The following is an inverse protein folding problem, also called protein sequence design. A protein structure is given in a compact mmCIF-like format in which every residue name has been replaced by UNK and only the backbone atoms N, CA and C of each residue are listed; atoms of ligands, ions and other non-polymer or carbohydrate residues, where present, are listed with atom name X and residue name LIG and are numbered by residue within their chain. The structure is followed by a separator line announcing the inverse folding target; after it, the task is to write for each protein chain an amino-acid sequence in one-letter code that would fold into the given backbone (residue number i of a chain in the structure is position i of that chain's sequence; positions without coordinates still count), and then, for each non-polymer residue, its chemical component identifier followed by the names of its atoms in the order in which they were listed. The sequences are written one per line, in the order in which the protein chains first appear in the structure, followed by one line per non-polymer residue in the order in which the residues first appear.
data_IF_973705361775
#
_entry.id   IF_973705361775
#
_cell.length_a   1.000
_cell.length_b   1.000
_cell.length_c   1.000
_cell.angle_alpha   90.00
_cell.angle_beta   90.00
_cell.angle_gamma   90.00
#
_symmetry.space_group_name_H-M   'P 1'
#
loop_
_entity.id
_entity.type
_entity.pdbx_description
1 polymer ?
#
# COMPACT_ATOMS: atom_id res chain seq x y z
N UNK A 1 -8.00 56.56 33.85
CA UNK A 1 -7.42 55.63 32.60
C UNK A 1 -6.53 54.54 32.95
N UNK A 2 -7.21 53.26 32.62
CA UNK A 2 -6.13 52.27 33.13
C UNK A 2 -6.42 51.61 31.60
N UNK A 3 -5.01 51.80 31.06
CA UNK A 3 -4.79 50.83 29.84
C UNK A 3 -5.17 49.28 30.18
N UNK A 4 -5.70 48.45 29.51
CA UNK A 4 -5.95 47.57 29.34
C UNK A 4 -5.46 46.73 27.79
N UNK A 5 -4.14 46.88 27.58
CA UNK A 5 -3.11 46.38 26.49
C UNK A 5 -3.11 44.29 26.67
N UNK A 6 -4.30 44.03 27.12
CA UNK A 6 -4.34 42.38 26.57
C UNK A 6 -3.61 41.98 25.61
N UNK A 7 -2.32 41.26 26.05
CA UNK A 7 -1.46 40.08 25.35
C UNK A 7 -2.57 39.13 25.09
N UNK A 8 -2.64 39.57 23.79
CA UNK A 8 -3.21 38.54 22.38
C UNK A 8 -2.22 37.40 22.58
N UNK A 9 -2.69 36.09 23.53
CA UNK A 9 -2.11 34.90 23.27
C UNK A 9 -2.45 34.21 21.95
N UNK A 10 -1.69 34.76 20.29
CA UNK A 10 -1.64 33.74 19.73
C UNK A 10 -1.52 32.42 19.60
N UNK A 11 -2.85 31.99 19.56
CA UNK A 11 -3.15 30.26 19.72
C UNK A 11 -2.75 29.45 17.95
N UNK A 12 -1.18 28.66 18.22
CA UNK A 12 -0.74 28.49 16.85
C UNK A 12 -2.06 27.70 16.31
N UNK A 13 -2.76 27.77 14.87
CA UNK A 13 -3.51 27.25 14.54
C UNK A 13 -3.03 26.03 14.11
N UNK A 14 -4.01 24.32 13.85
CA UNK A 14 -3.06 23.52 13.99
C UNK A 14 -2.82 23.75 11.98
N UNK A 15 -1.85 23.30 11.58
CA UNK A 15 -1.44 23.05 10.07
C UNK A 15 -2.55 22.16 9.84
N UNK A 16 -3.63 21.88 9.27
CA UNK A 16 -4.06 20.72 8.67
C UNK A 16 -2.60 20.49 7.20
N UNK A 17 -1.68 19.48 7.56
CA UNK A 17 -0.84 19.54 6.17
C UNK A 17 -1.99 18.52 5.36
N UNK A 18 -2.55 19.44 4.59
CA UNK A 18 -3.09 19.00 3.59
C UNK A 18 -2.66 18.10 2.48
N UNK A 19 -1.46 17.98 2.89
CA UNK A 19 -0.44 16.98 2.24
C UNK A 19 -0.81 15.58 2.03
N UNK A 20 -1.18 15.36 3.73
CA UNK A 20 -1.50 13.57 3.47
C UNK A 20 -2.39 12.84 2.99
N UNK A 21 -3.58 13.58 2.11
CA UNK A 21 -4.56 13.30 1.29
C UNK A 21 -4.26 13.18 -0.48
N UNK A 22 -2.90 14.28 -0.83
CA UNK A 22 -2.82 14.14 -2.37
C UNK A 22 -2.45 12.86 -2.74
N UNK A 23 -2.14 12.08 -2.00
CA UNK A 23 -1.42 10.48 -2.93
C UNK A 23 -2.23 9.34 -3.11
N UNK A 24 -3.53 9.24 -1.54
CA UNK A 24 -4.78 8.72 -1.77
C UNK A 24 -5.68 9.12 -3.13
N UNK A 25 -5.96 10.59 -3.05
CA UNK A 25 -6.81 10.79 -3.60
C UNK A 25 -6.57 10.78 -5.18
N UNK A 26 -5.01 11.10 -5.14
CA UNK A 26 -4.87 11.43 -7.00
C UNK A 26 -4.12 9.54 -6.90
N UNK A 27 -4.26 8.77 -6.63
CA UNK A 27 -4.42 7.09 -6.99
C UNK A 27 -6.05 6.88 -7.37
N UNK A 28 -6.85 7.16 -6.30
CA UNK A 28 -7.95 7.08 -6.63
C UNK A 28 -8.49 7.61 -8.14
N UNK A 29 -8.30 8.43 -8.23
CA UNK A 29 -8.66 9.37 -9.45
C UNK A 29 -8.04 8.94 -11.00
N UNK A 30 -6.29 8.17 -11.20
CA UNK A 30 -5.58 7.43 -11.74
C UNK A 30 -6.68 6.23 -11.90
N UNK A 31 -6.86 5.68 -10.59
CA UNK A 31 -7.62 4.20 -10.80
C UNK A 31 -8.74 4.63 -11.50
N UNK A 32 -9.77 5.26 -11.30
CA UNK A 32 -11.05 5.25 -11.75
C UNK A 32 -10.89 6.04 -13.70
N UNK A 33 -9.54 6.75 -13.53
CA UNK A 33 -9.85 6.87 -15.34
C UNK A 33 -9.48 6.08 -15.74
N UNK A 34 -8.18 5.24 -15.37
CA UNK A 34 -7.36 3.50 -16.01
C UNK A 34 -8.48 2.89 -16.49
N UNK A 35 -9.48 2.30 -15.10
CA UNK A 35 -10.60 1.76 -15.19
C UNK A 35 -11.92 2.05 -16.19
N UNK A 36 -12.44 3.06 -15.88
CA UNK A 36 -13.21 3.49 -16.82
C UNK A 36 -12.86 3.61 -18.45
N UNK A 37 -11.34 4.09 -18.88
CA UNK A 37 -10.45 3.72 -20.19
C UNK A 37 -10.49 2.36 -20.49
N UNK A 38 -10.24 1.13 -19.46
CA UNK A 38 -9.94 -0.32 -20.04
C UNK A 38 -11.50 -0.63 -20.32
N UNK A 39 -12.65 -0.42 -19.37
CA UNK A 39 -13.60 -0.94 -19.45
C UNK A 39 -14.30 -0.36 -20.79
N UNK A 40 -14.10 1.03 -21.48
CA UNK A 40 -13.96 1.25 -22.79
C UNK A 40 -13.97 0.25 -23.81
N UNK A 41 -12.48 0.21 -23.44
CA UNK A 41 -11.60 -0.03 -24.94
C UNK A 41 -12.19 -1.51 -25.39
N UNK A 42 -12.41 -2.60 -24.37
CA UNK A 42 -12.48 -3.74 -24.39
C UNK A 42 -14.37 -4.39 -24.71
N UNK A 43 -15.14 -3.41 -25.52
CA UNK A 43 -16.54 -4.10 -25.85
C UNK A 43 -17.46 -4.91 -24.90
N UNK A 44 -16.81 -5.02 -23.23
CA UNK A 44 -17.04 -5.57 -22.18
C UNK A 44 -18.98 -6.15 -22.49
N UNK A 45 -19.08 -7.47 -22.08
CA UNK A 45 -20.11 -7.90 -21.46
C UNK A 45 -20.65 -7.41 -19.92
N UNK A 46 -21.95 -7.51 -19.54
CA UNK A 46 -22.61 -7.01 -17.93
C UNK A 46 -21.22 -7.59 -17.03
N UNK A 47 -20.87 -6.35 -16.26
CA UNK A 47 -19.87 -6.57 -15.04
C UNK A 47 -21.37 -7.09 -14.04
N UNK A 48 -20.58 -8.71 -13.69
CA UNK A 48 -21.39 -9.47 -12.69
C UNK A 48 -20.55 -9.86 -11.76
N UNK A 49 -20.61 -9.61 -10.77
CA UNK A 49 -20.42 -10.42 -9.53
C UNK A 49 -19.75 -11.71 -9.66
N UNK A 50 -19.10 -12.30 -9.28
CA UNK A 50 -18.20 -13.95 -9.31
C UNK A 50 -17.17 -13.99 -8.49
N UNK A 51 -16.90 -15.10 -7.35
CA UNK A 51 -16.04 -16.19 -7.09
C UNK A 51 -15.69 -16.91 -7.71
N UNK A 52 -14.30 -16.96 -8.27
CA UNK A 52 -13.11 -18.03 -8.48
C UNK A 52 -12.07 -17.73 -8.12
N UNK A 53 -11.74 -18.73 -7.18
CA UNK A 53 -10.29 -18.74 -6.79
C UNK A 53 -9.20 -19.52 -7.70
N UNK A 54 -9.69 -20.19 -8.56
CA UNK A 54 -9.40 -21.47 -9.38
C UNK A 54 -7.75 -20.83 -10.06
N UNK A 55 -7.83 -19.33 -10.74
CA UNK A 55 -6.62 -18.67 -11.13
C UNK A 55 -5.54 -18.77 -10.62
N UNK A 56 -5.84 -18.09 -9.06
CA UNK A 56 -5.16 -18.03 -8.14
C UNK A 56 -4.40 -19.35 -7.64
N UNK A 57 -4.84 -20.32 -7.59
CA UNK A 57 -4.72 -21.85 -6.79
C UNK A 57 -3.54 -22.28 -8.24
N UNK A 58 -4.00 -22.09 -9.67
CA UNK A 58 -3.06 -22.45 -9.73
C UNK A 58 -2.35 -21.94 -10.94
N UNK A 59 -1.65 -20.52 -10.42
CA UNK A 59 -1.18 -19.37 -10.41
C UNK A 59 0.57 -20.02 -10.40
N UNK A 60 1.79 -19.43 -10.23
CA UNK A 60 3.13 -19.58 -10.08
C UNK A 60 3.09 -19.50 -8.97
N UNK A 61 4.23 -20.14 -8.43
CA UNK A 61 4.98 -20.01 -6.83
C UNK A 61 4.65 -18.59 -6.28
N UNK A 62 5.52 -17.68 -7.37
CA UNK A 62 5.93 -16.42 -7.05
C UNK A 62 4.18 -15.76 -7.06
N UNK A 63 3.61 -15.69 -7.42
CA UNK A 63 2.19 -15.35 -7.48
C UNK A 63 1.73 -15.52 -6.05
N UNK A 64 1.16 -17.21 -6.00
CA UNK A 64 1.22 -17.57 -4.61
C UNK A 64 1.77 -16.84 -2.90
N UNK A 65 3.17 -17.00 -2.98
CA UNK A 65 3.48 -16.10 -2.10
C UNK A 65 3.85 -14.81 -1.87
N UNK A 66 3.61 -13.99 -2.88
CA UNK A 66 2.98 -12.48 -3.10
C UNK A 66 1.59 -12.19 -2.82
N UNK A 67 0.51 -12.70 -2.52
CA UNK A 67 -0.42 -12.40 -2.49
C UNK A 67 -0.83 -13.00 -0.68
N UNK A 68 0.22 -14.18 -0.49
CA UNK A 68 0.19 -14.82 0.60
C UNK A 68 0.81 -13.44 1.48
N UNK A 69 1.87 -13.02 1.72
CA UNK A 69 2.89 -11.59 1.91
C UNK A 69 2.14 -10.59 2.09
N UNK A 70 1.14 -10.18 0.79
CA UNK A 70 0.34 -9.21 0.76
C UNK A 70 -0.40 -9.19 1.97
N UNK A 71 -0.90 -10.46 1.76
CA UNK A 71 -2.77 -10.33 2.69
C UNK A 71 -1.98 -10.13 4.26
N UNK A 72 -0.74 -11.37 4.51
CA UNK A 72 -0.01 -11.04 5.80
C UNK A 72 0.35 -9.84 6.11
N UNK A 73 1.13 -8.93 5.54
CA UNK A 73 1.73 -7.35 5.96
C UNK A 73 0.49 -6.47 6.13
N UNK A 74 -0.57 -6.65 4.77
CA UNK A 74 -1.79 -5.78 5.42
C UNK A 74 -2.52 -5.67 6.79
N UNK A 75 -2.74 -7.47 7.31
CA UNK A 75 -3.27 -7.41 8.43
C UNK A 75 -2.49 -6.89 9.81
N UNK A 76 -1.44 -7.45 10.02
CA UNK A 76 -0.38 -6.62 10.49
C UNK A 76 0.04 -5.97 10.67
N UNK A 77 0.11 -5.13 9.50
CA UNK A 77 0.12 -3.85 9.01
C UNK A 77 -1.01 -2.85 9.79
N UNK A 78 -2.07 -3.44 9.76
CA UNK A 78 -3.21 -2.70 10.09
C UNK A 78 -3.28 -2.85 11.46
N UNK A 79 -2.62 -3.67 12.12
CA UNK A 79 -3.17 -4.00 13.93
C UNK A 79 -1.75 -3.29 14.42
N UNK A 80 -0.85 -2.94 13.24
CA UNK A 80 0.78 -2.01 14.21
C UNK A 80 -0.10 -0.64 14.34
N UNK A 81 -0.50 -0.30 12.85
CA UNK A 81 -0.92 1.26 12.67
C UNK A 81 -2.04 1.91 13.94
N UNK A 82 -3.27 0.45 14.65
CA UNK A 82 -4.02 0.99 15.82
C UNK A 82 -3.74 1.27 16.91
N UNK A 83 -2.18 0.61 17.43
CA UNK A 83 -2.10 1.53 18.72
C UNK A 83 -0.72 0.73 18.70
N UNK A 84 -0.39 -0.37 18.69
CA UNK A 84 0.41 -1.41 19.33
C UNK A 84 1.93 -0.88 19.00
N UNK A 85 2.03 0.19 20.14
CA UNK A 85 3.19 1.33 20.30
C UNK A 85 4.31 0.67 21.68
N UNK A 86 6.02 0.28 21.00
CA UNK A 86 6.70 0.64 22.68
C UNK A 86 6.60 -0.74 23.13
N UNK A 87 5.80 -1.86 23.09
CA UNK A 87 5.69 -3.24 23.83
C UNK A 87 6.81 -4.04 22.97
N UNK A 88 7.00 -5.05 23.45
CA UNK A 88 7.80 -6.33 22.95
C UNK A 88 7.05 -6.76 21.58
N UNK A 89 5.49 -6.62 21.77
CA UNK A 89 4.69 -7.23 20.36
C UNK A 89 4.96 -6.62 19.67
N UNK A 90 4.74 -4.85 19.42
CA UNK A 90 5.28 -3.86 18.73
C UNK A 90 6.44 -4.96 17.71
N UNK A 91 7.53 -5.28 18.15
CA UNK A 91 8.85 -5.92 17.73
C UNK A 91 8.50 -6.85 17.01
N UNK A 92 7.90 -7.62 17.88
CA UNK A 92 7.69 -9.14 17.26
C UNK A 92 6.74 -8.76 15.76
N UNK A 93 5.67 -8.44 16.36
CA UNK A 93 4.45 -7.98 14.63
C UNK A 93 5.44 -7.30 13.47
N UNK A 94 6.58 -6.17 14.71
CA UNK A 94 7.22 -5.42 13.00
C UNK A 94 7.89 -6.32 12.41
N UNK A 95 8.73 -7.15 12.91
CA UNK A 95 9.41 -8.19 12.00
C UNK A 95 9.00 -8.62 11.18
N UNK A 96 8.00 -9.38 11.77
CA UNK A 96 6.68 -10.17 11.29
C UNK A 96 6.47 -9.54 9.61
N UNK A 97 6.15 -8.40 10.12
CA UNK A 97 5.66 -7.43 8.61
C UNK A 97 6.08 -7.43 7.94
N UNK A 98 7.78 -7.14 8.70
CA UNK A 98 9.05 -7.34 7.69
C UNK A 98 9.44 -7.80 6.73
N UNK A 99 9.39 -9.32 7.55
CA UNK A 99 9.52 -10.53 6.69
C UNK A 99 8.44 -11.16 5.92
N UNK A 100 7.15 -10.47 5.81
CA UNK A 100 5.91 -10.54 4.86
C UNK A 100 5.80 -9.29 3.89
N UNK A 101 6.49 -8.05 4.10
CA UNK A 101 6.79 -7.43 2.91
C UNK A 101 7.89 -7.29 2.44
N UNK A 102 8.80 -8.51 2.88
CA UNK A 102 9.82 -8.19 1.92
C UNK A 102 9.69 -9.74 0.71
N UNK A 103 8.82 -10.92 1.48
CA UNK A 103 8.37 -11.97 0.54
C UNK A 103 7.51 -10.97 -0.51
N UNK A 104 6.44 -10.38 -0.01
CA UNK A 104 5.85 -9.65 -1.34
C UNK A 104 6.42 -9.37 -2.48
N UNK A 105 7.30 -7.96 -1.90
CA UNK A 105 8.20 -6.60 -2.47
C UNK A 105 9.27 -8.03 -3.64
N UNK A 106 10.06 -9.31 -3.05
CA UNK A 106 10.94 -9.50 -3.92
C UNK A 106 9.82 -11.03 -4.61
N UNK A 107 9.00 -11.38 -4.71
CA UNK A 107 8.09 -12.40 -5.58
C UNK A 107 7.53 -11.62 -6.85
N UNK A 108 7.24 -10.44 -6.18
CA UNK A 108 7.13 -9.23 -7.23
C UNK A 108 7.39 -9.09 -8.52
N UNK A 109 8.62 -9.20 -8.76
CA UNK A 109 9.60 -9.40 -9.33
C UNK A 109 10.05 -10.14 -10.66
N UNK A 110 8.79 -11.32 -10.00
CA UNK A 110 8.83 -12.83 -11.01
C UNK A 110 6.96 -12.52 -11.26
N UNK A 111 6.62 -11.08 -11.31
CA UNK A 111 5.53 -11.30 -11.61
C UNK A 111 5.32 -10.36 -12.87
N UNK A 112 4.60 -10.64 -13.73
CA UNK A 112 4.72 -10.01 -15.16
C UNK A 112 3.49 -9.72 -15.52
N UNK A 113 2.62 -8.19 -15.92
CA UNK A 113 1.65 -7.81 -15.66
C UNK A 113 0.99 -7.56 -17.35
N UNK A 114 -0.12 -7.09 -17.33
CA UNK A 114 -0.86 -6.59 -18.79
C UNK A 114 0.20 -6.20 -19.95
N UNK A 115 1.74 -5.75 -19.94
CA UNK A 115 2.77 -5.36 -20.66
C UNK A 115 3.75 -6.57 -20.56
N UNK A 116 3.72 -7.54 -20.70
CA UNK A 116 4.14 -9.34 -21.06
C UNK A 116 5.51 -9.26 -19.97
N UNK A 117 6.50 -9.71 -20.14
CA UNK A 117 7.86 -9.12 -20.00
C UNK A 117 8.16 -8.15 -19.89
N UNK A 118 8.20 -6.87 -19.81
CA UNK A 118 8.26 -5.39 -19.63
C UNK A 118 8.60 -4.88 -17.97
N UNK A 119 9.49 -4.71 -17.35
CA UNK A 119 9.19 -3.79 -16.27
C UNK A 119 8.03 -2.44 -16.17
N UNK A 120 7.27 -3.01 -15.23
CA UNK A 120 5.95 -1.64 -15.26
C UNK A 120 6.63 -0.86 -13.96
N UNK A 121 5.42 -0.06 -13.79
CA UNK A 121 5.43 0.79 -12.45
C UNK A 121 5.73 0.32 -10.97
N UNK A 122 4.78 -1.30 -11.07
CA UNK A 122 4.27 -2.13 -10.00
C UNK A 122 6.61 -2.44 -9.28
N UNK A 123 7.05 -2.75 -10.31
CA UNK A 123 8.25 -3.20 -10.02
C UNK A 123 9.17 -1.80 -9.21
N UNK A 124 8.89 -0.36 -9.68
CA UNK A 124 9.41 0.33 -9.56
C UNK A 124 9.25 0.57 -8.08
N UNK A 125 7.97 0.19 -7.77
CA UNK A 125 7.48 0.12 -6.18
C UNK A 125 8.21 -0.72 -5.49
N UNK A 126 8.53 -2.36 -6.09
CA UNK A 126 8.89 -3.03 -5.56
C UNK A 126 10.27 -2.87 -5.45
N UNK A 127 11.03 -2.56 -6.17
CA UNK A 127 12.42 -1.93 -5.95
C UNK A 127 12.73 -0.56 -4.37
N UNK A 128 11.59 0.18 -4.97
CA UNK A 128 11.18 1.28 -3.62
C UNK A 128 11.17 0.56 -2.15
N UNK A 129 10.08 -0.65 -2.31
CA UNK A 129 10.23 -1.13 -0.47
C UNK A 129 11.30 -2.41 -0.41
N UNK A 130 12.18 -2.63 -1.44
CA UNK A 130 13.19 -3.37 -0.56
C UNK A 130 14.45 -2.15 -0.30
N UNK A 131 14.15 -1.44 -0.97
CA UNK A 131 15.17 -0.01 -0.48
C UNK A 131 15.01 0.36 1.36
N UNK A 132 13.65 0.56 0.82
CA UNK A 132 12.92 1.58 2.35
C UNK A 132 12.35 0.66 3.53
N UNK A 133 12.55 -0.63 2.97
CA UNK A 133 11.98 -1.68 3.88
C UNK A 133 13.09 -1.87 5.22
N UNK A 134 14.40 -1.88 4.84
CA UNK A 134 15.82 -1.89 5.83
C UNK A 134 15.86 -0.92 6.33
N UNK A 135 15.99 0.54 5.72
CA UNK A 135 16.14 2.04 5.53
C UNK A 135 15.16 2.17 7.00
N UNK A 136 13.89 1.27 7.21
CA UNK A 136 12.82 1.81 7.97
C UNK A 136 13.79 1.37 9.41
N UNK A 137 14.04 -0.20 9.24
CA UNK A 137 14.74 -1.08 10.09
C UNK A 137 15.72 -0.69 11.12
N UNK A 138 16.83 0.03 10.38
CA UNK A 138 18.27 0.64 10.41
C UNK A 138 17.53 2.40 11.42
N UNK A 139 16.46 2.90 10.96
CA UNK A 139 16.21 4.19 11.62
C UNK A 139 15.62 3.84 13.27
N UNK A 140 14.72 2.81 13.20
CA UNK A 140 14.69 2.46 14.51
C UNK A 140 15.89 1.78 15.35
N UNK A 141 16.59 0.97 14.91
CA UNK A 141 17.80 1.11 15.37
C UNK A 141 18.70 2.01 16.40
N UNK A 142 18.60 3.08 15.27
CA UNK A 142 19.53 4.40 15.45
C UNK A 142 18.72 4.98 16.65
N UNK A 143 17.45 4.54 16.94
CA UNK A 143 16.54 5.57 17.59
C UNK A 143 15.74 6.78 17.33
N UNK A 144 15.72 6.96 15.68
CA UNK A 144 15.06 7.62 14.67
C UNK A 144 14.03 7.16 14.70
N UNK A 145 13.05 7.62 15.44
CA UNK A 145 11.37 6.56 15.83
C UNK A 145 10.64 7.63 14.55
N UNK A 146 10.88 9.17 14.30
CA UNK A 146 10.13 10.14 14.06
C UNK A 146 10.49 9.23 11.87
N UNK A 147 11.57 8.83 11.81
CA UNK A 147 12.02 8.59 10.52
C UNK A 147 11.35 6.78 9.90
N UNK A 148 11.61 6.05 11.30
CA UNK A 148 10.94 4.67 11.48
C UNK A 148 9.42 4.92 10.93
N UNK A 149 8.57 5.58 12.02
CA UNK A 149 7.11 5.83 11.97
C UNK A 149 6.74 6.41 10.30
N UNK A 150 7.70 7.21 9.84
CA UNK A 150 7.34 7.78 8.55
C UNK A 150 7.18 6.96 7.83
N UNK A 151 8.72 6.49 7.11
CA UNK A 151 8.92 5.17 6.39
C UNK A 151 7.86 3.85 6.46
N UNK A 152 7.61 3.17 7.60
CA UNK A 152 6.83 2.51 7.86
C UNK A 152 5.15 2.77 7.10
N UNK A 153 4.85 3.67 7.70
CA UNK A 153 3.33 4.20 7.02
C UNK A 153 3.33 4.60 5.29
N UNK A 154 4.87 4.83 5.10
CA UNK A 154 4.70 5.36 3.63
C UNK A 154 4.67 3.95 2.63
N UNK A 155 5.33 2.68 3.48
CA UNK A 155 5.28 1.46 2.58
C UNK A 155 3.91 0.81 2.84
N UNK A 156 3.03 1.07 3.92
CA UNK A 156 1.35 0.70 4.06
C UNK A 156 1.05 0.78 3.42
N UNK A 157 0.95 2.84 3.14
CA UNK A 157 -0.23 3.43 2.15
C UNK A 157 0.07 3.21 0.87
N UNK A 158 1.21 3.17 0.24
CA UNK A 158 1.98 3.20 -1.29
C UNK A 158 1.87 1.61 -1.57
N UNK A 159 2.73 0.81 -0.75
CA UNK A 159 3.49 -0.75 -1.09
C UNK A 159 2.09 -1.53 -0.99
N UNK A 160 1.18 -1.52 -0.01
CA UNK A 160 -0.16 -2.30 0.30
C UNK A 160 -1.33 -1.53 -0.51
N UNK A 161 -1.80 -0.15 0.33
CA UNK A 161 -3.10 0.34 0.29
C UNK A 161 -3.21 0.67 -1.78
N UNK A 162 -2.20 1.75 -1.80
CA UNK A 162 -2.50 2.05 -3.18
C UNK A 162 -2.28 0.96 -4.14
N UNK A 163 -0.96 -0.07 -4.02
CA UNK A 163 -0.61 -1.59 -4.85
C UNK A 163 -1.84 -2.61 -5.05
N UNK A 164 -2.33 -2.65 -3.92
CA UNK A 164 -4.01 -3.12 -3.79
C UNK A 164 -5.26 -2.70 -4.24
N UNK A 165 -4.74 -1.39 -4.68
CA UNK A 165 -6.11 -0.59 -5.33
C UNK A 165 -5.82 -0.97 -6.46
N UNK A 166 -4.44 -1.18 -7.30
CA UNK A 166 -4.31 -0.84 -8.39
C UNK A 166 -4.24 -2.68 -9.04
N UNK A 167 -3.91 -3.49 -7.94
CA UNK A 167 -4.66 -4.93 -8.52
C UNK A 167 -5.69 -5.20 -8.93
N UNK A 168 -6.90 -4.58 -8.45
CA UNK A 168 -7.91 -4.51 -8.39
C UNK A 168 -8.64 -3.94 -9.85
N UNK A 169 -7.95 -3.25 -10.91
CA UNK A 169 -8.09 -2.91 -11.80
C UNK A 169 -8.90 -3.75 -13.10
N UNK A 170 -9.54 -3.51 -14.08
CA UNK A 170 -10.08 -4.48 -14.84
C UNK A 170 -9.13 -4.87 -15.78
N UNK A 171 -9.04 -6.50 -15.99
CA UNK A 171 -8.15 -7.12 -16.62
C UNK A 171 -7.05 -8.18 -16.18
N UNK A 172 -6.78 -7.10 -14.50
CA UNK A 172 -6.13 -8.09 -13.47
C UNK A 172 -6.29 -9.47 -12.85
N UNK A 173 -5.47 -10.01 -12.53
CA UNK A 173 -6.17 -11.95 -12.30
C UNK A 173 -6.74 -11.46 -10.96
N UNK A 174 -6.91 -10.69 -10.45
CA UNK A 174 -7.60 -10.34 -8.57
C UNK A 174 -8.51 -9.70 -9.18
N UNK A 175 -9.04 -8.65 -10.03
CA UNK A 175 -10.52 -8.38 -10.90
C UNK A 175 -11.29 -9.46 -10.96
N UNK A 176 -10.27 -10.88 -12.09
CA UNK A 176 -10.96 -12.06 -12.39
C UNK A 176 -11.64 -13.02 -11.59
N UNK A 177 -11.02 -12.66 -10.44
CA UNK A 177 -11.49 -13.83 -9.33
C UNK A 177 -13.47 -13.28 -8.76
N UNK A 178 -13.00 -11.88 -8.66
CA UNK A 178 -14.34 -11.03 -8.30
C UNK A 178 -15.47 -10.63 -9.00
N UNK A 179 -14.97 -10.78 -10.43
CA UNK A 179 -15.79 -10.21 -11.52
C UNK A 179 -15.51 -10.85 -12.74
N UNK A 180 -16.68 -11.52 -13.75
CA UNK A 180 -17.09 -12.25 -14.63
C UNK A 180 -17.26 -11.32 -15.95
N UNK A 181 -16.66 -11.39 -17.10
CA UNK A 181 -17.38 -11.21 -18.12
C UNK A 181 -18.08 -12.60 -18.64
#
# INVERSE_FOLDING_TARGET
MTDLTRTRRRLPLPSLHLAGWRVPVAALAIYAVASWLILRANGNPPIHFRFDPTGLIESTLAIRLHVAGALAAFGIGAVLLSGVKGTRMHRLLGYTWVAAMAVTAISSFFIFGLNGHNFSPIHGLSAWTVIVLPMAVVAARRRNIRKHATDMRNLFMGGLLVAGLFTFLPGRMIWSIFFGA
#
